data_IF_533960731667
#
_entry.id   IF_533960731667
#
_cell.length_a   1.000
_cell.length_b   1.000
_cell.length_c   1.000
_cell.angle_alpha   90.00
_cell.angle_beta   90.00
_cell.angle_gamma   90.00
#
_symmetry.space_group_name_H-M   'P 1'
#
loop_
_entity.id
_entity.type
_entity.pdbx_description
1 polymer ?
#
# COMPACT_ATOMS: atom_id res chain seq x y z
N UNK A 1 -33.17 49.35 19.87
CA UNK A 1 -31.61 48.62 19.15
C UNK A 1 -31.44 47.38 19.74
N UNK A 2 -31.31 46.51 20.57
CA UNK A 2 -31.34 45.26 20.56
C UNK A 2 -31.50 43.98 19.58
N UNK A 3 -32.73 44.62 19.43
CA UNK A 3 -33.58 43.55 18.16
C UNK A 3 -33.15 43.84 16.91
N UNK A 4 -32.42 45.02 16.74
CA UNK A 4 -32.42 44.75 15.01
C UNK A 4 -30.63 44.24 15.22
N UNK A 5 -29.74 44.11 16.16
CA UNK A 5 -28.82 43.14 16.41
C UNK A 5 -28.82 42.28 16.41
N UNK A 6 -29.98 41.67 17.51
CA UNK A 6 -30.24 40.04 16.99
C UNK A 6 -30.60 39.89 15.65
N UNK A 7 -31.40 40.45 15.03
CA UNK A 7 -31.72 40.19 13.34
C UNK A 7 -30.00 40.30 12.72
N UNK A 8 -29.04 40.72 12.86
CA UNK A 8 -27.81 41.25 11.80
C UNK A 8 -27.16 39.76 12.28
N UNK A 9 -27.15 39.53 13.82
CA UNK A 9 -26.28 38.53 14.06
C UNK A 9 -26.77 36.81 13.43
N UNK A 10 -28.40 37.08 13.62
CA UNK A 10 -29.19 35.83 12.77
C UNK A 10 -28.54 35.88 11.01
N UNK A 11 -28.54 37.10 10.35
CA UNK A 11 -28.54 37.20 9.24
C UNK A 11 -27.12 36.32 8.59
N UNK A 12 -25.94 36.41 9.76
CA UNK A 12 -24.38 36.80 9.16
C UNK A 12 -24.18 34.88 8.97
N UNK A 13 -25.17 34.41 10.10
CA UNK A 13 -25.39 33.09 9.82
C UNK A 13 -25.63 32.45 8.48
N UNK A 14 -25.98 32.87 7.57
CA UNK A 14 -26.56 32.69 6.41
C UNK A 14 -26.00 32.50 5.21
N UNK A 15 -24.68 33.29 5.52
CA UNK A 15 -23.79 33.64 4.91
C UNK A 15 -22.95 31.82 4.37
N UNK A 16 -22.99 31.91 3.06
CA UNK A 16 -22.86 30.25 2.63
C UNK A 16 -21.11 30.52 2.74
N UNK A 17 -19.95 29.95 3.26
CA UNK A 17 -19.08 29.87 3.05
C UNK A 17 -18.61 29.07 1.95
N UNK A 18 -18.53 29.53 0.55
CA UNK A 18 -17.78 28.84 -0.38
C UNK A 18 -16.07 28.31 -0.28
N UNK A 19 -16.44 27.41 -0.04
CA UNK A 19 -15.13 26.86 0.39
C UNK A 19 -14.12 26.61 -0.92
N UNK A 20 -13.27 27.10 -2.13
CA UNK A 20 -12.66 26.78 -3.25
C UNK A 20 -11.61 25.66 -2.97
N UNK A 21 -11.93 24.35 -2.67
CA UNK A 21 -11.54 23.33 -2.95
C UNK A 21 -10.69 23.33 -4.57
N UNK A 22 -9.53 23.75 -4.69
CA UNK A 22 -8.48 23.98 -5.69
C UNK A 22 -8.00 22.45 -6.00
N UNK A 23 -9.18 22.16 -7.16
CA UNK A 23 -8.87 20.76 -7.49
C UNK A 23 -7.09 20.47 -8.30
N UNK A 24 -6.18 19.91 -6.96
CA UNK A 24 -4.91 19.60 -7.93
C UNK A 24 -4.59 18.41 -8.98
N UNK A 25 -3.64 18.99 -9.63
CA UNK A 25 -3.10 18.20 -10.25
C UNK A 25 -3.12 16.61 -9.77
N UNK A 26 -2.93 15.25 -10.41
CA UNK A 26 -3.15 14.19 -9.56
C UNK A 26 -1.91 13.40 -10.90
N UNK A 27 -1.51 12.20 -10.20
CA UNK A 27 -0.97 11.04 -11.19
C UNK A 27 -2.17 9.71 -10.61
N UNK A 28 -2.32 9.33 -12.23
CA UNK A 28 -3.31 7.99 -12.19
C UNK A 28 -2.41 6.54 -12.24
N UNK A 29 -2.75 5.79 -11.82
CA UNK A 29 -1.93 4.38 -11.91
C UNK A 29 -3.11 3.92 -12.60
N UNK A 30 -3.18 3.42 -14.21
CA UNK A 30 -3.74 2.62 -15.15
C UNK A 30 -3.25 1.32 -14.73
N UNK A 31 -3.98 0.22 -15.45
CA UNK A 31 -4.15 -1.12 -15.82
C UNK A 31 -4.83 -1.18 -17.14
N UNK A 32 -3.95 -1.13 -18.53
CA UNK A 32 -4.88 -1.08 -19.53
C UNK A 32 -5.59 0.79 -19.53
N UNK A 33 -6.93 0.54 -19.48
CA UNK A 33 -7.98 1.73 -19.76
C UNK A 33 -8.65 1.89 -18.29
N UNK A 34 -7.81 1.54 -17.28
CA UNK A 34 -8.84 0.98 -15.76
C UNK A 34 -7.85 1.89 -15.13
N UNK A 35 -8.26 3.05 -14.31
CA UNK A 35 -7.75 3.20 -13.07
C UNK A 35 -7.47 2.50 -11.83
N UNK A 36 -6.36 1.95 -11.20
CA UNK A 36 -6.33 1.50 -9.94
C UNK A 36 -6.30 2.73 -8.95
N UNK A 37 -5.31 3.66 -9.19
CA UNK A 37 -5.24 4.35 -7.64
C UNK A 37 -4.90 5.28 -9.00
N UNK A 38 -5.62 6.91 -7.94
CA UNK A 38 -5.02 8.06 -8.08
C UNK A 38 -4.51 8.31 -7.06
N UNK A 39 -3.49 9.21 -7.09
CA UNK A 39 -2.30 9.97 -5.80
C UNK A 39 -2.43 11.65 -6.56
N UNK A 40 -2.80 12.08 -5.40
CA UNK A 40 -2.71 13.90 -5.14
C UNK A 40 -2.38 14.57 -4.66
N UNK A 41 -1.94 15.62 -4.43
CA UNK A 41 -1.14 16.65 -3.39
C UNK A 41 -1.50 16.24 -2.16
N UNK A 42 -0.13 15.93 -1.41
CA UNK A 42 -0.35 15.49 0.37
C UNK A 42 -0.90 14.01 0.38
N UNK A 43 -1.05 12.99 -0.51
CA UNK A 43 -1.02 11.65 -0.70
C UNK A 43 0.29 11.15 -0.26
N UNK A 44 0.36 9.98 0.42
CA UNK A 44 1.42 9.18 0.57
C UNK A 44 1.70 8.86 -0.67
N UNK A 45 3.13 8.41 -1.08
CA UNK A 45 3.46 7.62 -2.53
C UNK A 45 4.82 6.89 -2.11
N UNK A 46 5.10 5.85 -2.42
CA UNK A 46 5.91 4.51 -2.34
C UNK A 46 6.27 4.18 -4.04
N UNK A 47 7.18 3.86 -4.88
CA UNK A 47 7.40 3.40 -5.55
C UNK A 47 9.16 3.14 -5.50
N UNK A 48 9.19 2.11 -6.85
CA UNK A 48 10.62 1.75 -7.03
C UNK A 48 11.14 2.75 -8.58
N UNK A 49 12.89 3.08 -8.10
CA UNK A 49 13.10 3.53 -9.01
C UNK A 49 13.25 2.92 -10.17
N UNK A 50 13.77 3.34 -11.43
CA UNK A 50 14.49 2.24 -12.45
C UNK A 50 15.84 1.85 -11.69
N UNK A 51 16.34 2.17 -10.99
CA UNK A 51 18.04 1.77 -10.50
C UNK A 51 17.45 0.81 -9.34
N UNK A 52 16.26 0.74 -8.86
CA UNK A 52 16.07 -0.45 -7.85
C UNK A 52 15.66 0.10 -6.94
N UNK A 53 16.08 0.90 -6.41
CA UNK A 53 15.87 1.67 -4.81
C UNK A 53 14.43 2.17 -4.40
N UNK A 54 13.92 1.39 -3.60
CA UNK A 54 12.39 2.27 -3.27
C UNK A 54 12.31 3.48 -2.10
N UNK A 55 11.08 4.17 -2.84
CA UNK A 55 11.17 5.49 -2.41
C UNK A 55 9.87 6.06 -2.15
N UNK A 56 10.06 6.12 -0.36
CA UNK A 56 8.67 6.29 0.11
C UNK A 56 8.78 7.65 0.63
N UNK A 57 7.48 8.88 0.40
CA UNK A 57 7.43 9.80 0.67
C UNK A 57 5.74 10.22 0.60
N UNK A 58 5.72 11.77 0.90
CA UNK A 58 3.98 12.28 0.36
C UNK A 58 4.38 13.20 -0.71
N UNK A 59 3.18 13.16 -1.85
CA UNK A 59 3.35 13.98 -2.97
C UNK A 59 3.28 15.47 -2.35
N UNK A 60 4.41 16.32 -2.67
CA UNK A 60 4.82 17.58 -2.54
C UNK A 60 3.72 18.45 -3.31
N UNK A 61 3.36 18.28 -5.19
CA UNK A 61 3.39 18.81 -5.78
C UNK A 61 3.25 17.85 -6.97
N UNK A 62 2.82 18.24 -8.04
CA UNK A 62 2.96 17.27 -9.87
C UNK A 62 2.41 18.24 -10.96
N UNK A 63 3.65 18.45 -11.48
CA UNK A 63 3.22 19.86 -12.78
C UNK A 63 4.83 18.78 -13.82
N UNK A 64 3.82 18.91 -14.94
CA UNK A 64 4.52 18.34 -15.89
C UNK A 64 4.86 17.01 -16.14
N UNK A 65 4.97 15.89 -15.94
CA UNK A 65 5.13 14.60 -15.96
C UNK A 65 6.71 14.28 -14.41
N UNK A 66 6.70 15.76 -13.25
CA UNK A 66 7.30 15.82 -12.62
C UNK A 66 6.86 15.35 -11.19
N UNK A 67 7.04 14.90 -10.58
CA UNK A 67 6.52 14.23 -9.16
C UNK A 67 7.61 14.93 -8.52
N UNK A 68 6.99 15.79 -7.22
CA UNK A 68 7.52 16.42 -6.06
C UNK A 68 7.39 16.04 -4.98
N UNK A 69 8.42 15.52 -3.79
CA UNK A 69 7.88 14.51 -3.18
C UNK A 69 8.70 15.02 -1.93
N UNK A 70 8.35 14.71 -0.31
CA UNK A 70 8.92 14.60 0.61
C UNK A 70 9.63 12.85 1.22
N UNK A 71 10.68 12.97 0.74
CA UNK A 71 11.09 11.33 1.39
C UNK A 71 11.24 11.33 2.26
N UNK A 72 11.11 10.70 3.03
CA UNK A 72 11.19 9.91 4.70
C UNK A 72 12.24 9.33 4.59
N UNK A 73 13.25 9.99 6.23
CA UNK A 73 14.61 9.21 6.35
C UNK A 73 13.45 8.63 8.19
N UNK A 74 13.45 7.14 7.66
CA UNK A 74 13.08 6.77 8.70
C UNK A 74 14.25 5.86 9.30
N UNK A 75 14.52 6.30 10.82
CA UNK A 75 15.46 5.57 11.40
C UNK A 75 15.01 5.01 12.73
N UNK A 76 15.63 3.95 12.92
CA UNK A 76 15.39 2.97 13.93
C UNK A 76 16.10 3.62 15.66
N UNK A 77 15.53 3.94 16.48
CA UNK A 77 16.12 4.89 17.46
C UNK A 77 15.95 3.75 18.71
N UNK A 78 16.85 3.44 19.35
CA UNK A 78 16.38 2.24 20.25
C UNK A 78 15.94 3.01 21.33
N UNK A 79 14.54 2.86 22.71
CA UNK A 79 14.31 3.26 23.92
C UNK A 79 14.76 2.90 24.50
N UNK A 80 14.80 3.45 25.87
CA UNK A 80 15.15 3.11 27.38
C UNK A 80 15.34 1.28 27.51
N UNK A 81 13.93 1.15 27.13
CA UNK A 81 13.33 0.07 27.22
C UNK A 81 14.01 -1.49 26.18
N UNK A 82 15.14 -1.20 25.54
CA UNK A 82 15.39 -2.24 24.63
C UNK A 82 14.45 -2.34 23.35
N UNK A 83 13.52 -1.46 23.05
CA UNK A 83 12.57 -1.63 22.00
C UNK A 83 13.02 -0.81 20.86
N UNK A 84 12.82 -0.95 19.90
CA UNK A 84 13.13 0.37 18.68
C UNK A 84 12.07 0.93 18.61
N UNK A 85 11.78 2.28 18.43
CA UNK A 85 11.08 3.38 18.41
C UNK A 85 11.55 4.36 16.06
N UNK A 86 10.76 4.10 15.19
CA UNK A 86 10.48 4.61 14.44
C UNK A 86 10.96 6.16 14.24
N UNK A 87 11.81 6.68 14.44
CA UNK A 87 11.87 8.42 14.20
C UNK A 87 11.95 8.78 12.82
N UNK A 88 11.35 9.80 12.14
CA UNK A 88 11.75 10.64 11.41
C UNK A 88 12.58 11.52 11.10
N UNK A 89 13.74 11.76 10.77
CA UNK A 89 15.21 12.54 11.09
C UNK A 89 15.21 13.43 10.37
N UNK A 90 14.65 13.46 8.63
CA UNK A 90 14.25 14.18 8.39
C UNK A 90 13.29 14.51 6.82
N UNK A 91 12.93 15.86 6.32
CA UNK A 91 12.03 15.46 5.29
C UNK A 91 13.17 16.23 3.95
N UNK A 92 13.43 14.80 3.16
CA UNK A 92 14.04 15.55 1.89
C UNK A 92 13.01 15.95 0.79
N UNK A 93 13.50 17.34 0.06
CA UNK A 93 12.52 17.36 -1.14
C UNK A 93 13.24 16.84 -2.40
N UNK A 94 12.62 15.80 -2.89
CA UNK A 94 13.16 14.81 -4.17
C UNK A 94 12.37 15.45 -5.64
N UNK A 95 13.00 15.60 -6.32
CA UNK A 95 12.47 15.73 -7.62
C UNK A 95 12.61 14.14 -8.81
N UNK A 96 11.59 13.91 -9.30
CA UNK A 96 11.54 12.46 -10.19
C UNK A 96 10.63 12.78 -11.36
N UNK A 97 11.20 12.57 -12.35
CA UNK A 97 10.25 12.19 -13.69
C UNK A 97 9.00 10.36 -13.82
N UNK A 98 8.05 10.95 -13.64
CA UNK A 98 7.11 9.89 -13.84
C UNK A 98 7.99 8.42 -14.61
N UNK A 99 8.50 9.00 -15.60
CA UNK A 99 9.51 7.98 -16.11
C UNK A 99 10.34 7.09 -15.83
N UNK A 100 10.77 7.72 -14.31
CA UNK A 100 12.35 7.47 -13.66
C UNK A 100 11.21 6.28 -12.64
N UNK A 101 10.01 5.81 -12.98
CA UNK A 101 9.31 5.14 -12.15
C UNK A 101 9.12 3.49 -12.46
N UNK A 102 10.11 2.64 -11.64
CA UNK A 102 9.96 1.44 -12.79
C UNK A 102 8.92 0.51 -11.35
N UNK A 103 8.21 0.74 -10.46
CA UNK A 103 7.42 -0.18 -10.18
C UNK A 103 6.65 0.25 -8.94
N UNK A 104 5.07 0.19 -8.74
CA UNK A 104 4.78 0.37 -7.62
C UNK A 104 4.54 -0.49 -6.62
N UNK A 105 4.79 -0.23 -5.01
CA UNK A 105 4.34 -1.64 -4.42
C UNK A 105 2.55 -1.43 -4.27
N UNK A 106 2.23 -2.69 -4.06
CA UNK A 106 0.24 -2.59 -3.77
C UNK A 106 0.49 -2.78 -2.08
N UNK A 107 -0.54 -1.79 -1.60
CA UNK A 107 -0.97 -1.86 -0.61
C UNK A 107 -1.37 -3.18 0.30
N UNK A 108 -0.81 -3.01 1.38
CA UNK A 108 -0.95 -4.55 2.17
C UNK A 108 -2.29 -4.33 2.09
N UNK A 109 -3.32 -5.64 1.99
CA UNK A 109 -4.84 -5.63 1.87
C UNK A 109 -4.31 -6.76 3.19
N UNK A 110 -5.23 -6.30 3.68
CA UNK A 110 -5.97 -7.51 5.46
C UNK A 110 -5.67 -9.23 4.42
N UNK A 111 -5.59 -10.08 5.33
CA UNK A 111 -5.47 -11.40 5.08
C UNK A 111 -4.65 -11.74 3.49
N UNK A 112 -3.50 -10.91 3.90
CA UNK A 112 -2.53 -11.14 2.66
C UNK A 112 -1.88 -12.64 2.68
N UNK A 113 -1.86 -13.10 4.00
CA UNK A 113 -1.21 -14.65 4.86
C UNK A 113 -2.18 -15.22 3.81
N UNK A 114 -3.87 -14.82 3.52
CA UNK A 114 -4.32 -16.78 2.92
C UNK A 114 -3.94 -16.21 1.15
N UNK A 115 -4.61 -14.67 1.19
CA UNK A 115 -3.84 -14.42 -0.51
C UNK A 115 -2.52 -14.73 -0.98
N UNK A 116 -1.62 -15.20 -0.45
CA UNK A 116 -0.26 -15.36 -0.70
C UNK A 116 0.03 -16.62 -0.82
N UNK A 117 -0.98 -17.81 -0.20
CA UNK A 117 -1.05 -18.96 0.20
C UNK A 117 -0.09 -19.65 1.59
N UNK A 118 0.22 -18.58 2.32
CA UNK A 118 1.23 -18.92 3.43
C UNK A 118 0.58 -19.89 4.27
N UNK A 119 -0.63 -19.51 4.42
CA UNK A 119 -1.62 -20.30 5.28
C UNK A 119 -1.90 -21.60 4.66
N UNK A 120 -1.90 -21.92 3.42
CA UNK A 120 -2.31 -23.05 2.98
C UNK A 120 -0.99 -23.48 3.72
N UNK A 121 0.07 -23.12 2.98
CA UNK A 121 1.40 -24.03 3.29
C UNK A 121 1.76 -24.51 4.64
N UNK A 122 1.81 -23.00 5.73
CA UNK A 122 1.61 -23.72 6.90
C UNK A 122 1.06 -24.74 7.38
N UNK A 123 -0.66 -24.62 6.98
CA UNK A 123 -1.69 -25.70 7.49
C UNK A 123 -1.72 -27.04 7.06
N UNK A 124 -0.65 -27.32 5.71
CA UNK A 124 -0.34 -28.39 5.05
C UNK A 124 0.63 -29.21 5.96
N UNK A 125 2.18 -28.45 5.64
CA UNK A 125 3.04 -28.32 6.35
C UNK A 125 2.37 -28.98 7.97
N UNK A 126 2.07 -28.04 8.62
CA UNK A 126 1.49 -28.56 9.95
C UNK A 126 0.66 -29.55 10.36
N UNK A 127 -0.25 -29.83 9.47
CA UNK A 127 -1.09 -30.72 10.18
C UNK A 127 -0.63 -32.18 9.50
N UNK A 128 0.42 -32.22 7.96
CA UNK A 128 1.54 -33.65 7.88
C UNK A 128 2.33 -33.78 9.00
N UNK A 129 2.67 -33.02 9.95
CA UNK A 129 3.77 -33.10 10.96
C UNK A 129 2.84 -33.40 12.32
N UNK A 130 2.31 -32.80 12.69
CA UNK A 130 1.26 -33.61 13.78
C UNK A 130 0.46 -35.19 13.53
N UNK A 131 -0.14 -34.89 12.34
CA UNK A 131 -0.47 -36.39 12.00
C UNK A 131 0.54 -37.17 12.33
N UNK A 132 1.78 -37.28 11.78
CA UNK A 132 2.51 -38.33 12.02
C UNK A 132 3.48 -38.42 13.49
N UNK A 133 3.20 -37.29 14.03
CA UNK A 133 4.09 -37.55 14.95
C UNK A 133 2.89 -37.39 16.47
N UNK A 134 2.16 -37.80 16.01
CA UNK A 134 0.64 -38.14 17.01
C UNK A 134 0.42 -39.53 16.44
N UNK A 135 0.56 -40.20 15.10
CA UNK A 135 0.88 -41.35 15.01
C UNK A 135 2.07 -42.64 15.15
N UNK A 136 2.91 -42.03 15.50
CA UNK A 136 4.39 -42.33 16.26
C UNK A 136 4.23 -42.69 17.36
N UNK A 137 3.93 -41.24 18.29
CA UNK A 137 3.34 -41.26 19.40
C UNK A 137 2.34 -42.80 20.49
N UNK A 138 1.46 -42.39 19.34
CA UNK A 138 0.36 -43.11 20.17
C UNK A 138 0.03 -44.66 19.29
N UNK A 139 0.99 -45.12 19.20
CA UNK A 139 1.31 -46.36 17.88
C UNK A 139 -0.05 -46.09 17.15
N UNK A 140 -0.55 -44.90 16.67
CA UNK A 140 -1.88 -45.02 15.72
C UNK A 140 -1.67 -45.27 13.71
N UNK A 141 -2.37 -45.46 13.42
CA UNK A 141 -2.25 -45.83 11.92
C UNK A 141 -2.19 -44.23 11.50
N UNK A 142 -0.98 -44.29 10.67
CA UNK A 142 -0.59 -43.33 9.92
C UNK A 142 -1.13 -43.36 8.19
N UNK A 143 -2.37 -42.47 8.07
CA UNK A 143 -2.85 -42.54 6.82
C UNK A 143 -2.57 -42.02 5.76
N UNK A 144 -1.77 -43.01 4.64
CA UNK A 144 -1.00 -41.92 3.94
C UNK A 144 -1.89 -41.19 2.50
N UNK A 145 -3.12 -41.41 3.03
CA UNK A 145 -4.02 -40.56 1.78
C UNK A 145 -4.16 -39.22 2.56
N UNK A 146 -4.06 -39.09 4.14
CA UNK A 146 -3.96 -37.66 4.63
C UNK A 146 -3.14 -36.94 4.76
N UNK A 147 -1.68 -37.42 3.99
CA UNK A 147 -0.39 -37.27 4.18
C UNK A 147 -0.45 -36.65 2.78
N UNK A 148 -0.49 -37.26 1.97
CA UNK A 148 -1.02 -36.82 0.27
C UNK A 148 -1.58 -35.51 0.13
N UNK A 149 -2.59 -35.67 0.98
CA UNK A 149 -4.11 -34.46 0.72
C UNK A 149 -3.12 -32.96 1.72
N UNK A 150 -2.69 -33.19 2.71
CA UNK A 150 -1.84 -32.25 3.34
C UNK A 150 -0.19 -31.86 2.56
N UNK A 151 -0.13 -32.63 1.72
CA UNK A 151 1.27 -32.44 0.71
C UNK A 151 0.68 -31.73 -0.12
N UNK A 152 -0.49 -31.91 -0.83
CA UNK A 152 -1.30 -31.12 -1.86
C UNK A 152 -1.30 -29.62 -1.46
N UNK A 153 -2.11 -29.75 -0.38
CA UNK A 153 -2.47 -28.00 0.22
C UNK A 153 -0.94 -27.41 0.69
N UNK A 154 0.04 -27.90 1.25
CA UNK A 154 1.20 -27.03 0.92
C UNK A 154 1.95 -26.64 -0.19
N UNK A 155 1.68 -27.42 -0.86
CA UNK A 155 1.84 -27.36 -2.13
C UNK A 155 1.46 -26.54 -3.17
N UNK A 156 -0.14 -26.32 -2.89
CA UNK A 156 -0.89 -25.36 -3.60
C UNK A 156 -0.59 -24.15 -3.10
N UNK A 157 0.08 -24.09 -1.66
CA UNK A 157 0.07 -22.53 -0.53
C UNK A 157 1.81 -22.50 -1.68
N UNK A 158 2.30 -23.23 -1.89
CA UNK A 158 3.81 -22.85 -2.04
C UNK A 158 3.86 -22.15 -3.62
N UNK A 159 2.85 -22.81 -4.00
CA UNK A 159 2.80 -21.98 -5.83
C UNK A 159 2.06 -20.56 -6.14
N UNK A 160 0.84 -20.68 -4.80
CA UNK A 160 0.41 -19.65 -4.77
C UNK A 160 1.03 -18.35 -4.46
N UNK A 161 1.91 -18.60 -3.62
CA UNK A 161 3.52 -17.65 -3.12
C UNK A 161 4.34 -17.30 -3.93
N UNK A 162 4.61 -18.06 -5.31
CA UNK A 162 5.59 -17.92 -5.83
C UNK A 162 4.82 -17.15 -6.79
N UNK A 163 3.49 -17.33 -7.42
CA UNK A 163 3.02 -16.70 -8.55
C UNK A 163 2.49 -15.49 -7.59
N UNK A 164 2.89 -15.06 -6.94
CA UNK A 164 2.24 -13.58 -5.94
C UNK A 164 3.26 -12.54 -6.26
N UNK A 165 2.54 -11.59 -7.50
CA UNK A 165 3.40 -9.97 -7.62
C UNK A 165 2.63 -9.20 -6.50
N UNK A 166 3.77 -8.82 -5.65
CA UNK A 166 3.74 -7.30 -5.00
C UNK A 166 4.14 -6.00 -5.24
N UNK A 167 4.10 -5.99 -6.40
CA UNK A 167 4.24 -4.71 -7.43
C UNK A 167 3.54 -4.58 -8.33
N UNK A 168 3.42 -3.58 -9.12
CA UNK A 168 2.82 -3.03 -10.10
C UNK A 168 3.83 -2.16 -11.43
N UNK A 169 4.43 -3.62 -12.03
CA UNK A 169 5.72 -3.12 -12.89
C UNK A 169 5.27 -1.87 -14.05
N UNK A 170 5.53 -0.85 -14.12
CA UNK A 170 5.13 0.77 -15.08
C UNK A 170 6.18 -0.14 -16.23
N UNK A 171 5.22 -0.21 -17.51
CA UNK A 171 6.05 -0.04 -19.09
C UNK A 171 5.00 -0.76 -19.93
N UNK A 172 4.38 -2.11 -19.07
CA UNK A 172 3.71 -3.32 -19.75
C UNK A 172 2.09 -2.93 -19.53
N UNK A 173 1.74 -3.32 -18.66
CA UNK A 173 0.07 -3.71 -18.46
C UNK A 173 -0.16 -2.33 -17.73
N UNK A 174 0.85 -1.54 -16.93
CA UNK A 174 0.26 -0.77 -15.62
C UNK A 174 1.08 0.32 -16.62
N UNK A 175 0.23 1.43 -16.51
CA UNK A 175 1.03 3.51 -17.08
C UNK A 175 1.05 3.84 -15.79
N UNK A 176 1.22 5.01 -15.72
CA UNK A 176 1.35 5.91 -14.71
C UNK A 176 1.23 7.31 -15.51
N UNK A 177 0.08 8.05 -15.89
CA UNK A 177 0.06 9.15 -16.32
C UNK A 177 -0.44 10.32 -15.48
N UNK A 178 0.15 11.58 -15.86
CA UNK A 178 -0.18 13.16 -14.89
C UNK A 178 -1.91 13.40 -15.85
N UNK A 179 -2.55 13.85 -14.55
CA UNK A 179 -3.70 14.71 -15.11
C UNK A 179 -3.64 15.64 -14.37
N UNK A 180 -3.75 16.25 -15.77
CA UNK A 180 -3.74 18.12 -15.07
C UNK A 180 -5.44 18.28 -14.97
N UNK A 181 -5.59 18.78 -13.59
CA UNK A 181 -7.33 19.62 -13.58
C UNK A 181 -7.01 20.39 -13.80
N UNK A 182 -7.49 21.03 -15.13
CA UNK A 182 -7.79 23.04 -15.21
C UNK A 182 -8.88 23.39 -14.31
N UNK A 183 -8.10 24.31 -13.73
CA UNK A 183 -9.18 25.66 -13.31
C UNK A 183 -9.52 26.46 -14.32
N UNK A 184 -10.04 26.86 -15.03
CA UNK A 184 -10.53 27.83 -15.70
C UNK A 184 -11.11 28.86 -14.87
#
# INVERSE_FOLDING_TARGET
MHTIIRLALIALLFIPVTTAAQQSDFISLKKKDRTIKSYFKGSSFEFIHRNGTGISGYIDRIYKDTLYMYAYDIRMTPTPWGTRFADTVGRINLKFGLHEIAAIPKSRKGFEFVRNGTLFMIGGVGYAFLHTFNGLIQKAKIHPSTLAISGGVALAGFTMRKLRKYYYPIGEKYTISYVQLNTE
#
